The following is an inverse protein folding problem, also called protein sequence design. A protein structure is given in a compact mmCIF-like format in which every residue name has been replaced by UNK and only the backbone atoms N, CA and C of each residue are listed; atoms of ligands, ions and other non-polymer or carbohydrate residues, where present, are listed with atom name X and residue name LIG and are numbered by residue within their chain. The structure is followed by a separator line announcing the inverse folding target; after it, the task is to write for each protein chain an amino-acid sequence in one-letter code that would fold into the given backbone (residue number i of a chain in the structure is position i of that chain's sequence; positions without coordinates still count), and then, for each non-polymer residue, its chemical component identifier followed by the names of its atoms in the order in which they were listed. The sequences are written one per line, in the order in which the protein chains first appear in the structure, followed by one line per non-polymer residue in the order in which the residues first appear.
data_IF_508532537432
#
_entry.id   IF_508532537432
#
_cell.length_a   1.000
_cell.length_b   1.000
_cell.length_c   1.000
_cell.angle_alpha   90.00
_cell.angle_beta   90.00
_cell.angle_gamma   90.00
#
_symmetry.space_group_name_H-M   'P 1'
#
loop_
_entity.id
_entity.type
_entity.pdbx_description
1 polymer ?
#
# COMPACT_ATOMS: atom_id res chain seq x y z
N UNK A 1 51.88 -10.23 -32.01
CA UNK A 1 50.84 -9.73 -32.65
C UNK A 1 49.41 -10.33 -32.38
N UNK A 2 49.70 -11.60 -31.83
CA UNK A 2 48.56 -12.98 -31.67
C UNK A 2 48.35 -12.32 -30.17
N UNK A 3 48.80 -12.09 -29.54
CA UNK A 3 48.37 -11.73 -27.82
C UNK A 3 47.99 -10.67 -27.34
N UNK A 4 48.17 -9.80 -27.78
CA UNK A 4 47.52 -8.13 -28.19
C UNK A 4 46.44 -8.32 -28.52
N UNK A 5 45.92 -8.73 -29.90
CA UNK A 5 44.76 -8.95 -29.95
C UNK A 5 43.40 -9.47 -29.32
N UNK A 6 44.40 -10.62 -28.92
CA UNK A 6 43.23 -11.66 -27.87
C UNK A 6 43.11 -11.17 -26.34
N UNK A 7 43.60 -9.94 -25.87
CA UNK A 7 43.87 -9.17 -24.25
C UNK A 7 42.64 -8.16 -25.05
N UNK A 8 42.77 -7.44 -26.26
CA UNK A 8 42.12 -6.27 -26.67
C UNK A 8 40.49 -7.15 -26.33
N UNK A 9 40.40 -8.05 -27.26
CA UNK A 9 39.03 -8.93 -27.34
C UNK A 9 38.35 -9.29 -25.98
N UNK A 10 39.03 -9.92 -24.66
CA UNK A 10 38.84 -10.44 -23.57
C UNK A 10 38.16 -8.87 -22.66
N UNK A 11 39.36 -7.93 -22.97
CA UNK A 11 38.90 -6.37 -22.66
C UNK A 11 37.18 -5.33 -23.48
N UNK A 12 36.84 -6.00 -24.73
CA UNK A 12 35.74 -5.67 -24.99
C UNK A 12 34.97 -6.46 -24.66
N UNK A 13 35.16 -7.56 -24.49
CA UNK A 13 33.90 -8.94 -23.69
C UNK A 13 33.41 -8.35 -22.52
N UNK A 14 34.69 -8.11 -21.49
CA UNK A 14 34.31 -7.39 -19.95
C UNK A 14 33.42 -6.44 -20.25
N UNK A 15 34.14 -5.52 -20.97
CA UNK A 15 32.97 -4.01 -20.44
C UNK A 15 32.10 -3.86 -21.38
N UNK A 16 31.66 -4.80 -22.14
CA UNK A 16 30.23 -5.37 -22.47
C UNK A 16 29.45 -6.03 -21.86
N UNK A 17 29.90 -7.02 -20.75
CA UNK A 17 29.36 -7.81 -19.92
C UNK A 17 28.88 -6.61 -18.27
N UNK A 18 30.04 -5.38 -18.10
CA UNK A 18 29.84 -4.55 -16.98
C UNK A 18 28.50 -3.78 -17.15
N UNK A 19 27.96 -3.15 -18.72
CA UNK A 19 27.34 -2.61 -19.07
C UNK A 19 25.81 -2.73 -19.05
N UNK A 20 25.77 -4.07 -19.36
CA UNK A 20 24.58 -4.93 -18.79
C UNK A 20 24.33 -4.50 -17.34
N UNK A 21 25.40 -4.33 -16.13
CA UNK A 21 24.82 -4.76 -15.13
C UNK A 21 24.41 -3.04 -14.32
N UNK A 22 24.62 -2.34 -15.45
CA UNK A 22 24.13 -1.02 -15.09
C UNK A 22 22.50 -0.32 -14.88
N UNK A 23 22.21 -1.25 -15.80
CA UNK A 23 20.51 -1.10 -16.18
C UNK A 23 19.47 -1.77 -15.16
N UNK A 24 19.73 -2.45 -14.51
CA UNK A 24 19.61 -2.20 -12.68
C UNK A 24 18.81 -0.90 -12.25
N UNK A 25 18.55 0.03 -13.11
CA UNK A 25 18.01 1.06 -12.72
C UNK A 25 16.87 1.06 -11.91
N UNK A 26 16.58 0.90 -10.88
CA UNK A 26 15.38 0.72 -9.65
C UNK A 26 14.52 1.48 -10.70
N UNK A 27 13.45 0.92 -10.88
CA UNK A 27 12.01 1.23 -12.18
C UNK A 27 11.34 1.77 -10.73
N UNK A 28 11.54 3.83 -10.36
CA UNK A 28 10.75 4.63 -9.71
C UNK A 28 9.76 4.09 -9.79
N UNK A 29 8.55 2.99 -8.81
CA UNK A 29 7.52 3.09 -9.12
C UNK A 29 6.56 3.83 -8.92
N UNK A 30 6.25 4.52 -9.98
CA UNK A 30 5.07 5.67 -10.24
C UNK A 30 3.57 5.57 -9.38
N UNK A 31 3.40 4.69 -8.79
CA UNK A 31 2.59 3.92 -7.28
C UNK A 31 3.23 3.45 -6.34
N UNK A 32 2.74 3.98 -5.55
CA UNK A 32 2.38 2.96 -4.14
C UNK A 32 1.21 2.46 -3.60
N UNK A 33 0.78 1.89 -2.93
CA UNK A 33 -0.20 1.28 -2.30
C UNK A 33 0.09 1.07 -0.97
N UNK A 34 -0.96 1.56 -0.14
CA UNK A 34 -0.55 1.61 1.62
C UNK A 34 -1.25 0.76 1.83
N UNK A 35 -1.72 -0.34 2.58
CA UNK A 35 -2.34 -1.34 2.95
C UNK A 35 -2.85 -0.87 4.19
N UNK A 36 -2.41 -0.25 5.31
CA UNK A 36 -2.83 0.11 6.54
C UNK A 36 -4.29 1.43 6.04
N UNK A 37 -4.31 1.69 4.99
CA UNK A 37 -5.31 2.92 5.00
C UNK A 37 -6.13 2.28 3.50
N UNK A 38 -5.96 1.51 2.54
CA UNK A 38 -6.10 0.71 1.67
C UNK A 38 -6.00 1.82 0.11
N UNK A 39 -4.99 3.01 0.16
CA UNK A 39 -5.71 3.42 -0.53
C UNK A 39 -3.87 3.52 -1.71
N UNK A 40 -3.94 4.44 -2.52
CA UNK A 40 -2.77 4.55 -3.56
C UNK A 40 -2.16 6.02 -3.60
N UNK A 41 -0.92 6.01 -3.73
CA UNK A 41 -0.21 7.46 -4.27
C UNK A 41 0.17 7.17 -5.10
N UNK A 42 0.16 8.02 -6.22
CA UNK A 42 0.60 7.94 -7.47
C UNK A 42 1.63 9.03 -7.89
N UNK A 43 2.37 8.78 -9.07
CA UNK A 43 2.99 10.21 -9.60
C UNK A 43 3.56 11.15 -8.88
N UNK A 44 3.50 12.29 -9.02
CA UNK A 44 4.18 13.40 -8.37
C UNK A 44 3.69 13.95 -7.16
N UNK A 45 2.44 13.24 -6.51
CA UNK A 45 1.62 12.85 -5.02
C UNK A 45 2.85 12.15 -4.73
N UNK A 46 3.52 11.19 -5.25
CA UNK A 46 4.11 9.90 -4.47
C UNK A 46 5.70 10.62 -4.40
N UNK A 47 6.02 11.35 -5.76
CA UNK A 47 7.31 11.72 -5.51
C UNK A 47 7.69 12.82 -4.40
N UNK A 48 6.44 13.95 -4.21
CA UNK A 48 6.53 14.47 -2.92
C UNK A 48 6.41 14.29 -1.51
N UNK A 49 5.53 12.96 -1.65
CA UNK A 49 5.65 12.08 -0.51
C UNK A 49 6.76 11.57 0.27
N UNK A 50 7.69 10.77 -0.68
CA UNK A 50 9.16 10.61 -0.46
C UNK A 50 10.07 11.58 -0.47
N UNK A 51 9.45 12.67 -0.64
CA UNK A 51 10.54 13.84 -0.79
C UNK A 51 10.87 14.48 0.44
N UNK A 52 10.56 13.41 1.77
CA UNK A 52 10.87 14.09 3.10
C UNK A 52 11.28 13.11 3.60
N UNK A 53 12.34 13.17 4.77
CA UNK A 53 13.19 11.91 5.75
C UNK A 53 11.74 11.12 6.29
N UNK A 54 10.85 11.33 6.70
CA UNK A 54 9.75 10.80 7.29
C UNK A 54 8.15 11.07 7.32
N UNK A 55 7.76 10.75 5.82
CA UNK A 55 6.18 10.75 5.45
C UNK A 55 5.24 10.95 6.00
N UNK A 56 5.72 9.43 6.71
CA UNK A 56 4.51 9.16 8.22
C UNK A 56 4.55 9.92 9.16
N UNK A 57 5.50 10.39 9.53
CA UNK A 57 5.41 11.65 10.74
C UNK A 57 4.80 12.31 10.32
N UNK A 58 5.04 12.73 8.84
CA UNK A 58 5.04 14.50 8.42
C UNK A 58 3.45 14.54 7.97
N UNK A 59 3.04 13.70 7.13
CA UNK A 59 1.62 13.49 6.24
C UNK A 59 0.87 12.38 6.82
N UNK A 60 1.42 11.57 7.32
CA UNK A 60 0.49 10.12 7.97
C UNK A 60 0.01 9.62 6.61
N UNK A 61 -0.64 8.55 6.88
CA UNK A 61 -1.07 7.71 5.12
C UNK A 61 -1.92 8.22 4.41
N UNK A 62 -2.13 8.19 3.39
CA UNK A 62 -3.42 8.68 2.37
C UNK A 62 -4.70 7.92 3.06
N UNK A 63 -5.64 8.57 3.15
CA UNK A 63 -7.44 8.14 3.63
C UNK A 63 -7.62 8.51 2.51
N UNK A 64 -7.52 9.16 0.97
CA UNK A 64 -8.25 9.39 -0.13
C UNK A 64 -7.12 8.42 -1.59
N UNK A 65 -7.66 8.75 -2.72
CA UNK A 65 -7.55 8.56 -3.68
C UNK A 65 -7.16 10.04 -4.31
N UNK A 66 -6.26 10.45 -5.20
CA UNK A 66 -6.45 11.19 -5.95
C UNK A 66 -7.82 11.97 -6.39
N UNK A 67 -8.25 12.64 -5.68
CA UNK A 67 -9.39 13.49 -6.76
C UNK A 67 -9.78 14.27 -6.84
N UNK A 68 -10.89 15.27 -7.06
CA UNK A 68 -11.10 16.68 -8.08
C UNK A 68 -12.03 17.07 -6.66
N UNK A 69 -11.48 17.96 -5.51
CA UNK A 69 -12.04 17.97 -3.90
C UNK A 69 -13.25 19.12 -4.49
N UNK A 70 -14.00 19.75 -3.23
CA UNK A 70 -15.18 20.02 -3.45
C UNK A 70 -14.88 21.79 -3.81
N UNK A 71 -13.74 22.58 -3.82
CA UNK A 71 -13.25 23.57 -3.62
C UNK A 71 -12.39 23.39 -5.43
N UNK A 72 -12.57 22.05 -6.29
CA UNK A 72 -12.42 22.31 -7.65
C UNK A 72 -10.63 21.92 -7.84
N UNK A 73 -9.80 21.82 -6.51
CA UNK A 73 -8.26 21.83 -7.04
C UNK A 73 -8.34 19.68 -7.19
N UNK A 74 -7.32 19.46 -7.59
CA UNK A 74 -6.93 18.24 -8.26
C UNK A 74 -5.94 18.00 -6.55
N UNK A 75 -6.47 17.06 -5.75
CA UNK A 75 -6.02 16.86 -4.55
C UNK A 75 -6.03 15.63 -4.69
N UNK A 76 -5.15 15.15 -2.85
CA UNK A 76 -5.31 13.40 -2.08
C UNK A 76 -5.04 14.04 -0.35
N UNK A 77 -6.27 13.73 -0.13
CA UNK A 77 -5.98 13.74 1.31
C UNK A 77 -5.20 12.48 2.28
N UNK A 78 -4.35 13.11 3.06
CA UNK A 78 -3.21 12.49 3.81
C UNK A 78 -3.67 12.54 5.47
N UNK A 79 -4.40 11.72 6.42
CA UNK A 79 -3.89 11.72 7.82
C UNK A 79 -3.74 13.04 8.07
N UNK A 80 -2.88 14.08 7.82
CA UNK A 80 -2.08 14.97 8.61
C UNK A 80 -2.30 16.21 7.66
N UNK A 81 -2.15 16.42 6.20
CA UNK A 81 -2.17 16.86 5.31
C UNK A 81 -3.22 16.84 4.00
N UNK A 82 -3.14 17.64 3.22
CA UNK A 82 -3.96 17.91 1.88
C UNK A 82 -2.72 17.95 0.67
N UNK A 83 -2.33 17.47 0.33
CA UNK A 83 -1.46 17.73 -1.13
C UNK A 83 -2.48 17.91 -2.17
N UNK A 84 -2.24 19.23 -2.92
CA UNK A 84 -2.91 19.56 -4.11
C UNK A 84 -1.59 19.93 -5.48
N UNK A 85 -2.43 20.00 -6.89
CA UNK A 85 -1.85 19.47 -7.64
C UNK A 85 -1.99 20.91 -8.48
N UNK A 86 -0.65 21.58 -8.38
CA UNK A 86 -0.92 23.03 -9.02
C UNK A 86 0.10 22.88 -10.54
N UNK A 87 -0.61 22.49 -11.76
CA UNK A 87 0.06 22.13 -12.79
C UNK A 87 0.76 23.07 -13.77
N UNK A 88 -0.19 24.59 -13.24
CA UNK A 88 1.19 25.61 -13.86
C UNK A 88 2.31 26.07 -13.74
N UNK A 89 2.47 25.46 -12.21
CA UNK A 89 3.89 25.56 -11.71
C UNK A 89 5.08 24.79 -12.46
N UNK A 90 6.27 24.83 -12.35
CA UNK A 90 7.19 23.75 -12.59
C UNK A 90 7.26 22.41 -11.78
N UNK A 91 7.81 21.26 -12.49
CA UNK A 91 7.64 20.11 -12.27
C UNK A 91 7.42 19.62 -10.74
N UNK A 92 8.89 20.02 -10.33
CA UNK A 92 9.40 19.58 -8.90
C UNK A 92 8.44 20.79 -7.97
N UNK A 93 7.88 21.80 -8.27
CA UNK A 93 6.78 22.06 -7.03
C UNK A 93 5.37 22.42 -7.62
N UNK A 94 4.84 21.11 -8.37
CA UNK A 94 3.31 21.35 -8.79
C UNK A 94 2.68 21.20 -7.62
N UNK A 95 3.16 20.07 -6.68
CA UNK A 95 2.89 19.00 -5.44
C UNK A 95 2.99 20.49 -4.63
N UNK A 96 1.60 21.12 -3.93
CA UNK A 96 1.81 22.14 -2.45
C UNK A 96 1.02 21.72 -1.37
N UNK A 97 1.27 21.89 -0.30
CA UNK A 97 0.64 21.96 0.85
C UNK A 97 -0.30 22.57 1.06
N UNK A 98 -1.90 22.31 1.22
CA UNK A 98 -2.83 23.44 1.95
C UNK A 98 -2.39 23.68 2.85
N UNK A 99 -2.93 24.92 3.35
CA UNK A 99 -2.56 25.32 4.35
C UNK A 99 -4.12 25.44 5.43
N UNK A 100 -3.55 23.70 5.54
CA UNK A 100 -4.88 22.85 6.45
C UNK A 100 -4.83 23.38 7.93
N UNK A 101 -3.67 24.07 8.21
CA UNK A 101 -3.38 24.90 10.10
C UNK A 101 -4.47 25.95 9.92
N UNK A 102 -4.24 27.01 9.00
CA UNK A 102 -4.41 28.03 8.82
C UNK A 102 -6.48 28.25 8.50
N UNK A 103 -6.49 27.27 7.88
CA UNK A 103 -7.91 26.83 7.44
C UNK A 103 -8.90 26.58 8.99
N UNK A 104 -8.20 25.74 9.19
CA UNK A 104 -8.75 25.12 10.67
C UNK A 104 -8.12 25.76 12.24
N UNK A 105 -7.90 26.80 11.97
CA UNK A 105 -7.82 27.43 13.28
C UNK A 105 -8.54 27.77 14.10
N UNK A 106 -9.05 28.14 15.26
CA UNK A 106 -9.73 28.21 16.00
C UNK A 106 -9.48 28.67 17.12
N UNK A 107 -9.32 29.82 17.80
CA UNK A 107 -8.80 30.51 19.38
C UNK A 107 -9.36 30.10 20.10
N UNK A 108 -8.18 29.76 21.52
CA UNK A 108 -8.68 29.07 22.37
C UNK A 108 -7.79 29.97 23.75
N UNK A 109 -7.92 29.21 24.51
CA UNK A 109 -6.96 29.98 25.78
C UNK A 109 -5.76 29.90 25.66
N UNK A 110 -5.04 30.59 26.26
CA UNK A 110 -3.52 31.37 25.33
C UNK A 110 -2.94 30.51 26.82
N UNK A 111 -1.62 29.78 26.82
CA UNK A 111 -0.68 29.70 27.41
C UNK A 111 0.36 30.71 27.63
N UNK A 112 0.71 31.63 28.95
CA UNK A 112 1.40 32.33 29.10
C UNK A 112 3.03 31.50 29.36
N UNK A 113 3.75 32.02 28.98
CA UNK A 113 5.28 31.56 29.17
C UNK A 113 5.65 31.94 30.03
N UNK A 114 6.19 32.44 31.02
CA UNK A 114 6.99 33.50 32.01
C UNK A 114 8.43 33.13 31.61
N UNK A 115 9.10 32.34 31.33
CA UNK A 115 10.50 32.48 30.81
C UNK A 115 10.48 31.84 29.09
N UNK A 116 10.87 33.12 28.33
CA UNK A 116 10.77 32.84 26.87
C UNK A 116 12.81 32.48 26.34
N UNK A 117 13.35 32.29 27.48
CA UNK A 117 14.53 31.28 26.85
C UNK A 117 14.76 29.64 26.44
N UNK A 118 15.04 29.81 25.21
CA UNK A 118 14.59 28.54 24.00
C UNK A 118 13.72 28.60 23.18
N UNK A 119 13.25 29.58 23.27
CA UNK A 119 12.23 30.30 22.30
C UNK A 119 12.91 30.95 21.06
N UNK A 120 12.21 31.30 19.83
CA UNK A 120 12.48 31.68 18.61
C UNK A 120 10.82 32.78 18.55
N UNK A 121 11.67 33.79 17.59
CA UNK A 121 10.19 35.03 17.19
C UNK A 121 10.70 35.17 15.41
N UNK A 122 9.04 34.60 15.40
CA UNK A 122 8.83 34.46 13.89
C UNK A 122 8.08 35.85 13.17
N UNK A 123 8.38 36.22 11.78
CA UNK A 123 7.60 37.27 11.20
C UNK A 123 6.00 37.46 11.66
N UNK A 124 5.49 36.44 11.67
CA UNK A 124 3.93 36.75 12.20
C UNK A 124 4.03 37.16 13.45
N UNK A 125 5.15 37.78 14.29
CA UNK A 125 5.05 37.68 16.07
C UNK A 125 4.48 36.52 17.04
N UNK A 126 4.79 35.85 16.55
CA UNK A 126 4.60 34.46 17.65
C UNK A 126 6.17 33.94 18.01
N UNK A 127 6.39 33.17 18.91
CA UNK A 127 7.44 32.39 19.32
C UNK A 127 6.79 31.15 19.33
N UNK A 128 7.79 30.39 18.56
CA UNK A 128 8.03 28.60 18.81
C UNK A 128 9.13 28.45 20.09
N UNK A 129 8.78 27.68 20.65
CA UNK A 129 9.61 27.06 22.02
C UNK A 129 9.77 25.59 22.66
N UNK A 130 11.17 25.52 22.71
CA UNK A 130 11.68 24.40 23.74
C UNK A 130 11.17 23.09 22.66
N UNK A 131 10.65 22.26 23.30
CA UNK A 131 10.59 21.22 22.42
C UNK A 131 9.47 21.16 20.80
N UNK A 132 9.12 22.44 20.55
CA UNK A 132 8.19 22.50 19.69
C UNK A 132 9.07 23.11 18.63
N UNK A 133 10.23 23.91 18.88
CA UNK A 133 10.90 24.57 18.33
C UNK A 133 12.20 23.52 17.62
N UNK A 134 12.60 22.55 18.71
CA UNK A 134 13.50 21.47 18.16
C UNK A 134 12.74 20.52 17.14
N UNK A 135 11.56 20.10 17.10
CA UNK A 135 10.52 19.17 16.23
C UNK A 135 10.38 20.35 15.13
N UNK A 136 10.31 21.42 15.63
CA UNK A 136 9.76 22.14 14.06
C UNK A 136 11.43 22.29 13.23
N UNK A 137 12.33 22.38 13.61
CA UNK A 137 13.88 22.38 13.15
C UNK A 137 14.01 21.19 12.61
N UNK A 138 13.52 20.41 13.33
CA UNK A 138 14.56 18.99 12.92
C UNK A 138 13.52 18.52 11.32
N UNK A 139 12.48 18.87 11.40
CA UNK A 139 11.25 18.33 10.60
C UNK A 139 11.19 19.58 9.27
N UNK A 140 12.27 20.28 9.27
CA UNK A 140 11.65 21.13 7.77
C UNK A 140 11.67 22.56 7.95
N UNK A 141 11.20 22.78 8.78
CA UNK A 141 10.62 24.51 9.45
C UNK A 141 9.35 25.15 8.84
N UNK A 142 9.40 26.22 8.71
CA UNK A 142 8.67 26.81 7.30
C UNK A 142 8.46 26.46 6.33
N UNK A 143 8.83 25.92 5.64
CA UNK A 143 9.02 25.46 4.29
C UNK A 143 8.14 23.75 4.45
N UNK A 144 8.33 23.26 5.39
CA UNK A 144 7.20 21.95 6.01
C UNK A 144 6.04 22.65 6.47
N UNK A 145 6.00 23.29 7.81
CA UNK A 145 4.90 23.58 8.28
C UNK A 145 4.25 24.98 8.18
N UNK A 146 4.74 26.02 7.11
CA UNK A 146 4.29 27.19 7.66
C UNK A 146 4.46 28.07 8.88
N UNK A 147 4.39 29.48 8.78
CA UNK A 147 4.88 29.89 10.03
C UNK A 147 3.61 29.93 11.34
N UNK A 148 4.87 29.55 12.48
CA UNK A 148 3.78 29.93 13.17
C UNK A 148 2.36 30.88 13.22
N UNK A 149 1.16 30.55 13.56
CA UNK A 149 0.16 31.55 13.37
C UNK A 149 -1.00 31.60 14.60
N UNK A 150 -0.41 30.79 15.73
CA UNK A 150 -1.20 31.32 17.25
C UNK A 150 0.14 31.22 18.36
N UNK A 151 0.08 31.32 19.53
CA UNK A 151 0.68 31.50 21.11
C UNK A 151 0.48 29.76 21.10
N UNK A 152 0.85 29.37 21.98
CA UNK A 152 0.78 28.46 22.37
C UNK A 152 -0.93 28.55 23.65
N UNK A 153 -1.35 27.43 23.30
CA UNK A 153 -2.75 27.52 23.41
C UNK A 153 -3.18 25.91 24.28
N UNK A 154 -4.11 26.27 24.96
CA UNK A 154 -5.10 24.88 25.43
C UNK A 154 -6.07 24.34 24.22
N UNK A 155 -6.02 23.34 23.67
CA UNK A 155 -7.58 22.18 23.11
C UNK A 155 -7.65 21.07 24.24
N UNK A 156 -8.62 20.94 24.14
CA UNK A 156 -9.18 19.80 25.22
C UNK A 156 -7.84 19.26 25.99
N UNK A 157 -7.77 20.17 26.65
CA UNK A 157 -6.76 19.73 27.94
C UNK A 157 -5.10 19.64 27.07
N UNK A 158 -5.26 19.61 25.78
CA UNK A 158 -3.57 19.61 25.24
C UNK A 158 -3.10 20.89 25.12
N UNK A 159 -1.71 21.20 25.42
CA UNK A 159 -1.05 22.21 24.40
C UNK A 159 -0.48 22.12 23.54
N UNK A 160 -1.37 23.10 22.97
CA UNK A 160 -1.58 23.29 20.82
C UNK A 160 -0.53 24.34 20.60
N UNK A 161 0.30 23.98 19.18
CA UNK A 161 0.17 25.57 18.56
C UNK A 161 0.06 25.28 17.17
N UNK A 162 -0.55 26.54 16.64
CA UNK A 162 -0.97 26.10 14.63
C UNK A 162 0.00 26.79 13.85
N UNK A 163 0.23 26.05 13.12
CA UNK A 163 0.81 26.57 11.79
C UNK A 163 0.92 26.62 10.46
N UNK A 164 0.84 27.89 9.45
CA UNK A 164 -0.12 27.87 8.55
C UNK A 164 -0.35 26.23 7.88
N UNK A 165 -0.23 25.18 7.78
CA UNK A 165 0.08 24.17 7.40
C UNK A 165 -0.15 23.15 8.50
N UNK A 166 -0.13 23.74 9.81
CA UNK A 166 -0.43 22.03 10.82
C UNK A 166 -0.17 22.50 12.04
N UNK A 167 -1.06 21.60 12.81
CA UNK A 167 -0.89 22.05 14.74
C UNK A 167 -0.06 20.89 15.25
N UNK A 168 0.89 21.15 15.65
CA UNK A 168 1.32 20.45 16.88
C UNK A 168 0.88 20.32 18.38
N UNK A 169 0.75 19.33 18.78
CA UNK A 169 0.37 18.69 20.33
C UNK A 169 1.52 18.18 21.42
N UNK A 170 1.80 18.69 22.53
CA UNK A 170 1.93 18.12 23.17
C UNK A 170 1.41 16.95 24.31
N UNK A 171 2.01 15.74 24.07
CA UNK A 171 1.64 14.57 24.49
C UNK A 171 2.35 13.92 25.94
N UNK A 172 2.60 14.60 27.12
CA UNK A 172 2.89 14.39 28.23
C UNK A 172 3.09 12.90 28.41
N UNK A 173 2.17 12.65 28.03
CA UNK A 173 2.17 10.59 28.19
C UNK A 173 2.98 9.84 27.18
N UNK A 174 3.89 10.80 26.38
CA UNK A 174 4.62 9.47 25.29
C UNK A 174 6.16 10.05 25.99
N UNK A 175 7.19 9.16 25.97
CA UNK A 175 8.35 9.21 25.62
C UNK A 175 8.89 10.17 25.45
N UNK A 176 9.69 10.58 26.31
CA UNK A 176 11.12 12.48 25.82
C UNK A 176 11.56 11.91 24.47
N UNK A 177 11.50 13.32 23.70
CA UNK A 177 11.72 13.15 22.26
C UNK A 177 10.43 12.74 21.59
N UNK A 178 9.40 12.21 22.00
CA UNK A 178 8.35 11.75 21.19
C UNK A 178 7.31 13.01 21.54
N UNK A 179 6.89 13.53 22.29
CA UNK A 179 6.09 13.99 22.99
C UNK A 179 5.35 15.21 22.40
N UNK A 180 6.19 15.85 21.21
CA UNK A 180 5.19 16.44 20.02
C UNK A 180 5.30 15.61 19.14
N UNK A 181 3.91 15.74 18.80
CA UNK A 181 2.76 15.09 17.55
C UNK A 181 1.96 16.19 16.77
N UNK A 182 1.85 15.74 15.32
CA UNK A 182 1.24 16.32 14.83
C UNK A 182 -0.16 15.67 14.67
N UNK A 183 -1.41 17.29 14.82
CA UNK A 183 -2.89 16.57 14.62
C UNK A 183 -2.97 15.71 13.58
N UNK A 184 -3.63 15.24 13.32
CA UNK A 184 -4.73 14.57 11.81
C UNK A 184 -5.44 15.79 11.25
N UNK A 185 -5.05 16.66 10.87
CA UNK A 185 -5.63 18.14 10.26
C UNK A 185 -5.96 17.52 9.13
N UNK A 186 -5.43 16.73 8.17
CA UNK A 186 -5.85 16.55 6.92
C UNK A 186 -6.86 16.03 6.62
N UNK A 187 -7.75 15.06 7.95
CA UNK A 187 -8.56 14.87 8.38
C UNK A 187 -9.65 15.63 8.19
N UNK A 188 -9.43 16.35 9.28
CA UNK A 188 -10.22 17.12 9.74
C UNK A 188 -11.10 18.30 8.46
N UNK A 189 -9.72 18.56 7.62
CA UNK A 189 -10.20 19.12 6.87
C UNK A 189 -11.28 18.22 5.71
N UNK A 190 -10.52 17.46 5.56
CA UNK A 190 -11.77 16.50 4.27
C UNK A 190 -12.91 17.06 5.18
N UNK A 191 -13.42 16.55 6.47
CA UNK A 191 -14.67 16.58 7.28
C UNK A 191 -15.20 17.64 6.99
N UNK A 192 -14.08 19.37 7.21
CA UNK A 192 -14.59 20.56 6.82
C UNK A 192 -15.09 20.81 6.03
N UNK A 193 -14.85 20.44 4.92
CA UNK A 193 -15.37 20.59 3.14
C UNK A 193 -16.30 19.39 2.97
N UNK A 194 -16.97 19.17 4.05
CA UNK A 194 -18.08 18.14 3.87
C UNK A 194 -17.87 17.53 2.60
N UNK A 195 -16.64 16.60 2.08
CA UNK A 195 -16.28 15.53 1.08
C UNK A 195 -17.15 14.93 0.88
N UNK A 196 -17.63 13.42 -0.02
CA UNK A 196 -18.05 12.49 0.39
C UNK A 196 -17.91 11.47 1.18
N UNK A 197 -17.88 11.00 2.18
CA UNK A 197 -17.04 9.77 3.18
C UNK A 197 -17.29 8.36 2.05
N UNK A 198 -17.54 8.56 1.34
CA UNK A 198 -17.09 7.31 0.43
C UNK A 198 -15.96 7.11 -0.30
N UNK A 199 -15.59 8.37 0.30
CA UNK A 199 -13.81 8.56 -0.87
C UNK A 199 -12.98 7.86 0.48
N UNK A 200 -13.46 8.04 1.53
CA UNK A 200 -11.94 7.28 2.88
C UNK A 200 -12.48 5.45 2.90
N UNK A 201 -13.11 5.15 1.82
CA UNK A 201 -13.43 3.51 1.85
C UNK A 201 -12.33 3.09 0.97
N UNK A 202 -11.63 1.93 1.70
CA UNK A 202 -10.47 1.41 0.93
C UNK A 202 -10.59 0.50 -0.34
N UNK A 203 -9.66 0.61 -1.36
CA UNK A 203 -10.00 0.64 -2.78
C UNK A 203 -8.90 -0.81 -2.82
N UNK A 204 -9.30 -1.73 -3.59
CA UNK A 204 -9.02 -3.16 -3.77
C UNK A 204 -7.75 -3.33 -4.56
N UNK A 205 -6.48 -3.39 -4.48
CA UNK A 205 -5.13 -3.26 -5.22
C UNK A 205 -5.75 -3.75 -6.73
N UNK A 206 -5.43 -3.19 -7.70
CA UNK A 206 -6.12 -3.42 -9.10
C UNK A 206 -4.83 -3.98 -9.65
N UNK A 207 -3.92 -4.09 -9.62
CA UNK A 207 -2.98 -4.31 -10.33
C UNK A 207 -1.87 -5.36 -8.93
N UNK A 208 -1.48 -6.72 -9.59
CA UNK A 208 -0.66 -7.19 -9.14
C UNK A 208 0.87 -6.95 -9.59
N UNK A 209 1.42 -5.83 -10.16
CA UNK A 209 2.53 -5.30 -10.15
C UNK A 209 2.55 -4.49 -9.55
N UNK A 210 1.51 -3.78 -9.01
CA UNK A 210 1.17 -2.54 -7.79
C UNK A 210 1.61 -3.58 -5.95
N UNK A 211 0.94 -4.84 -6.30
CA UNK A 211 0.64 -5.66 -4.85
C UNK A 211 1.40 -6.65 -5.44
N UNK A 212 2.89 -6.74 -5.27
CA UNK A 212 3.43 -8.45 -5.71
C UNK A 212 2.90 -9.69 -5.11
N UNK A 213 2.86 -10.65 -5.67
CA UNK A 213 2.04 -11.72 -4.90
C UNK A 213 2.92 -12.38 -4.68
N UNK A 214 3.46 -12.49 -3.56
CA UNK A 214 4.52 -12.88 -2.66
C UNK A 214 4.36 -14.36 -2.15
N UNK A 215 3.24 -14.92 -1.83
CA UNK A 215 2.89 -16.13 -1.61
C UNK A 215 1.52 -16.51 -2.91
N UNK A 216 0.57 -17.82 -2.77
CA UNK A 216 0.00 -18.41 -3.28
C UNK A 216 -1.00 -19.07 -2.32
N UNK A 217 -2.36 -19.22 -2.01
CA UNK A 217 -3.16 -20.12 -1.03
C UNK A 217 -3.70 -21.38 -2.35
N UNK A 218 -3.79 -22.20 -2.70
CA UNK A 218 -4.96 -23.04 -3.26
C UNK A 218 -5.85 -23.35 -2.43
N UNK A 219 -7.33 -23.76 -2.25
CA UNK A 219 -8.16 -24.07 -1.97
C UNK A 219 -8.71 -25.41 -3.19
N UNK A 220 -9.51 -26.44 -2.69
CA UNK A 220 -10.13 -27.46 -3.98
C UNK A 220 -10.86 -27.95 -2.73
N UNK A 221 -12.29 -27.84 -4.03
CA UNK A 221 -13.72 -28.84 -3.74
C UNK A 221 -14.11 -29.42 -4.29
N UNK A 222 -15.18 -30.63 -4.44
CA UNK A 222 -16.00 -31.38 -5.35
C UNK A 222 -17.23 -30.95 -5.19
N UNK A 223 -17.99 -30.98 -6.60
CA UNK A 223 -19.00 -30.79 -6.50
C UNK A 223 -20.15 -31.27 -5.73
N UNK A 224 -19.77 -32.69 -5.59
CA UNK A 224 -20.77 -33.66 -5.21
C UNK A 224 -19.51 -35.05 -4.58
N UNK A 225 -19.70 -34.53 -2.92
CA UNK A 225 -18.82 -35.28 -2.34
C UNK A 225 -19.37 -36.98 -2.16
N UNK A 226 -20.37 -37.40 -2.22
CA UNK A 226 -20.61 -38.62 -2.80
C UNK A 226 -21.31 -38.31 -3.68
N UNK A 227 -21.20 -39.86 -4.57
CA UNK A 227 -21.43 -39.91 -5.78
C UNK A 227 -21.45 -40.89 -6.88
N UNK A 228 -22.46 -41.43 -7.86
CA UNK A 228 -22.59 -43.04 -7.98
C UNK A 228 -20.82 -43.72 -8.77
N UNK A 229 -21.23 -44.71 -9.17
CA UNK A 229 -20.27 -45.51 -9.53
C UNK A 229 -19.74 -45.01 -11.27
N UNK A 230 -20.77 -44.42 -11.92
CA UNK A 230 -20.81 -44.00 -13.06
C UNK A 230 -21.06 -42.39 -13.17
N UNK A 231 -20.33 -41.73 -14.00
CA UNK A 231 -20.96 -40.19 -14.16
C UNK A 231 -19.66 -39.07 -14.37
N UNK A 232 -20.25 -37.95 -14.14
CA UNK A 232 -19.17 -36.81 -14.02
C UNK A 232 -19.45 -35.94 -12.69
N UNK A 233 -18.09 -35.70 -12.15
CA UNK A 233 -17.64 -34.59 -11.17
C UNK A 233 -16.58 -33.65 -11.87
N UNK A 234 -17.55 -32.10 -10.84
CA UNK A 234 -16.78 -31.21 -11.47
C UNK A 234 -16.22 -31.29 -9.81
N UNK A 235 -14.67 -30.59 -10.42
CA UNK A 235 -13.23 -30.33 -9.07
C UNK A 235 -13.09 -28.55 -9.29
N UNK A 236 -13.36 -27.90 -7.97
CA UNK A 236 -13.23 -26.45 -8.08
C UNK A 236 -12.15 -26.08 -7.69
N UNK A 237 -11.03 -25.28 -8.13
CA UNK A 237 -9.81 -25.37 -6.93
C UNK A 237 -9.78 -23.34 -7.49
N UNK A 238 -9.70 -23.04 -5.71
CA UNK A 238 -9.67 -21.20 -5.86
C UNK A 238 -8.18 -21.09 -5.33
N UNK A 239 -7.73 -20.42 -6.39
CA UNK A 239 -6.20 -19.61 -5.94
C UNK A 239 -6.46 -18.37 -5.43
N UNK A 240 -5.79 -17.91 -4.23
CA UNK A 240 -5.69 -16.20 -3.73
C UNK A 240 -4.02 -16.38 -2.95
N UNK A 241 -4.32 -15.13 -3.28
CA UNK A 241 -2.54 -14.08 -3.09
C UNK A 241 -2.50 -14.29 -1.71
N UNK A 242 -1.42 -13.61 -0.87
CA UNK A 242 -1.62 -13.54 0.61
C UNK A 242 -2.01 -12.82 1.31
N UNK A 243 -3.32 -11.57 0.52
CA UNK A 243 -4.06 -10.35 0.75
C UNK A 243 -5.35 -11.10 0.60
N UNK A 244 -5.47 -12.50 0.06
CA UNK A 244 -7.01 -12.76 0.09
C UNK A 244 -7.52 -12.66 -1.51
N UNK A 245 -7.03 -11.65 -2.35
CA UNK A 245 -6.57 -11.46 -3.90
C UNK A 245 -7.31 -12.72 -4.44
N UNK A 246 -8.02 -13.25 -5.85
CA UNK A 246 -8.32 -13.73 -6.56
C UNK A 246 -7.02 -14.25 -7.51
N UNK A 247 -6.04 -15.13 -7.36
CA UNK A 247 -4.73 -15.01 -8.68
C UNK A 247 -5.47 -15.65 -9.99
N UNK A 248 -5.66 -14.72 -10.77
CA UNK A 248 -5.75 -14.78 -12.55
C UNK A 248 -4.69 -15.66 -13.05
N UNK A 249 -5.05 -16.33 -14.18
CA UNK A 249 -3.75 -16.61 -14.97
C UNK A 249 -2.73 -18.00 -14.13
N UNK A 250 -3.08 -18.49 -13.22
CA UNK A 250 -2.20 -19.77 -12.49
C UNK A 250 -2.62 -21.10 -12.87
N UNK A 251 -1.75 -21.74 -13.35
CA UNK A 251 -1.68 -22.74 -13.89
C UNK A 251 -1.76 -23.98 -12.59
N UNK A 252 -2.45 -24.93 -13.11
CA UNK A 252 -2.40 -25.96 -12.40
C UNK A 252 -2.72 -27.36 -12.90
N UNK A 253 -2.15 -28.36 -11.95
CA UNK A 253 -2.63 -29.87 -12.41
C UNK A 253 -2.90 -30.75 -11.04
N UNK A 254 -4.42 -31.47 -11.49
CA UNK A 254 -5.13 -32.07 -10.59
C UNK A 254 -4.89 -33.40 -10.88
N UNK A 255 -4.34 -34.22 -10.05
CA UNK A 255 -3.84 -35.64 -10.40
C UNK A 255 -4.87 -36.60 -9.48
N UNK A 256 -5.59 -37.13 -10.04
CA UNK A 256 -6.88 -38.15 -9.81
C UNK A 256 -6.06 -39.66 -9.53
N UNK A 257 -6.22 -40.27 -8.35
CA UNK A 257 -6.04 -41.67 -8.03
C UNK A 257 -7.02 -42.19 -7.91
N UNK A 258 -7.51 -42.85 -9.14
CA UNK A 258 -9.00 -43.71 -9.14
C UNK A 258 -8.96 -44.99 -8.30
N UNK A 259 -10.25 -45.60 -7.81
CA UNK A 259 -10.25 -46.66 -7.05
C UNK A 259 -9.71 -48.11 -8.37
N UNK A 260 -9.72 -48.06 -8.97
CA UNK A 260 -8.98 -49.31 -9.67
C UNK A 260 -6.99 -49.28 -10.06
N UNK A 261 -6.89 -48.32 -9.38
CA UNK A 261 -5.23 -47.84 -9.59
C UNK A 261 -4.87 -47.05 -10.29
N UNK A 262 -5.44 -46.53 -11.48
CA UNK A 262 -5.36 -45.93 -12.57
C UNK A 262 -4.70 -44.30 -12.05
N UNK A 263 -4.23 -43.91 -12.25
CA UNK A 263 -3.30 -42.15 -12.00
C UNK A 263 -3.68 -41.10 -13.23
N UNK A 264 -4.59 -40.36 -13.39
CA UNK A 264 -4.85 -39.11 -14.32
C UNK A 264 -4.56 -37.72 -13.61
N UNK A 265 -3.88 -37.05 -15.45
CA UNK A 265 -3.86 -36.07 -14.94
C UNK A 265 -4.74 -34.91 -15.51
N UNK A 266 -5.10 -34.16 -14.89
CA UNK A 266 -6.17 -32.54 -15.66
C UNK A 266 -5.44 -31.39 -15.16
N UNK A 267 -5.12 -30.49 -16.14
CA UNK A 267 -4.62 -29.48 -16.23
C UNK A 267 -5.60 -28.83 -16.41
N UNK A 268 -5.66 -27.50 -15.75
CA UNK A 268 -6.09 -26.30 -15.43
C UNK A 268 -5.49 -24.63 -15.49
N UNK A 269 -6.46 -24.04 -15.80
CA UNK A 269 -5.81 -22.34 -15.53
C UNK A 269 -6.93 -21.75 -14.61
N UNK A 270 -6.33 -20.98 -13.93
CA UNK A 270 -7.78 -20.16 -12.94
C UNK A 270 -8.14 -18.66 -14.13
N UNK A 271 -9.01 -18.32 -13.87
CA UNK A 271 -10.15 -17.31 -14.81
C UNK A 271 -9.51 -15.93 -13.16
N UNK A 272 -10.26 -14.74 -13.89
CA UNK A 272 -10.33 -13.51 -13.29
C UNK A 272 -10.66 -13.74 -12.07
N UNK A 273 -11.23 -14.42 -11.60
CA UNK A 273 -11.76 -14.39 -9.84
C UNK A 273 -11.25 -15.45 -9.51
N UNK A 274 -10.07 -16.26 -9.85
CA UNK A 274 -9.34 -16.70 -9.12
C UNK A 274 -9.81 -18.95 -9.21
N UNK A 275 -10.23 -19.00 -10.44
CA UNK A 275 -11.07 -20.38 -10.05
C UNK A 275 -10.68 -20.86 -11.58
N UNK A 276 -10.02 -21.82 -10.88
CA UNK A 276 -10.10 -23.08 -12.17
C UNK A 276 -11.02 -24.79 -12.35
N UNK A 277 -10.99 -25.15 -12.62
CA UNK A 277 -12.32 -25.53 -13.04
C UNK A 277 -11.84 -27.00 -13.60
N UNK A 278 -12.00 -28.71 -13.39
CA UNK A 278 -11.37 -29.96 -13.68
C UNK A 278 -13.05 -30.33 -13.66
N UNK A 279 -12.99 -30.90 -14.48
CA UNK A 279 -14.38 -32.21 -15.56
C UNK A 279 -13.87 -33.59 -15.44
N UNK A 280 -14.55 -34.08 -14.25
CA UNK A 280 -13.86 -35.93 -14.75
C UNK A 280 -15.03 -36.87 -14.77
N UNK A 281 -14.82 -37.41 -15.84
CA UNK A 281 -15.90 -38.18 -16.38
C UNK A 281 -15.36 -39.74 -16.28
N UNK A 282 -16.06 -40.73 -15.66
CA UNK A 282 -15.64 -41.82 -15.10
C UNK A 282 -16.68 -42.46 -15.11
N UNK A 283 -16.93 -44.24 -14.74
CA UNK A 283 -17.34 -45.08 -15.03
C UNK A 283 -16.50 -46.41 -14.08
N UNK A 284 -17.58 -47.45 -13.93
CA UNK A 284 -17.66 -48.32 -13.15
C UNK A 284 -16.40 -48.29 -11.83
N UNK A 285 -16.66 -47.27 -11.52
CA UNK A 285 -15.82 -47.22 -10.28
C UNK A 285 -15.99 -48.49 -9.19
N UNK A 286 -15.26 -48.30 -8.12
CA UNK A 286 -15.78 -49.15 -7.27
C UNK A 286 -16.34 -48.71 -6.00
N UNK A 287 -17.81 -49.38 -5.34
CA UNK A 287 -18.41 -48.81 -4.53
C UNK A 287 -17.59 -48.94 -3.33
N UNK A 288 -17.67 -47.68 -1.93
CA UNK A 288 -17.35 -47.46 -0.68
C UNK A 288 -15.69 -46.94 -0.89
N UNK A 289 -15.20 -46.85 -2.05
CA UNK A 289 -14.15 -46.69 -2.17
C UNK A 289 -14.06 -45.05 -2.27
N UNK A 290 -12.68 -44.51 -1.62
CA UNK A 290 -12.52 -42.49 -2.04
C UNK A 290 -11.39 -42.73 -3.05
N UNK A 291 -11.78 -41.48 -3.97
CA UNK A 291 -11.12 -41.07 -5.36
C UNK A 291 -10.31 -40.20 -4.35
N UNK A 292 -8.94 -40.06 -4.31
CA UNK A 292 -8.27 -38.76 -3.97
C UNK A 292 -7.67 -37.91 -5.18
N UNK A 293 -8.00 -36.42 -5.24
CA UNK A 293 -7.01 -35.49 -6.19
C UNK A 293 -6.60 -34.79 -5.54
N UNK A 294 -5.21 -34.85 -5.51
CA UNK A 294 -3.58 -34.05 -5.24
C UNK A 294 -3.81 -32.89 -6.23
N UNK A 295 -3.47 -31.61 -5.70
CA UNK A 295 -3.79 -30.33 -6.78
C UNK A 295 -2.15 -29.81 -6.62
N UNK A 296 -1.96 -29.15 -7.37
CA UNK A 296 -0.61 -28.13 -7.28
C UNK A 296 -1.56 -27.00 -8.25
N UNK A 297 -1.28 -25.81 -7.78
CA UNK A 297 -1.08 -24.60 -8.28
C UNK A 297 -0.04 -23.64 -8.14
N UNK A 298 0.57 -23.33 -9.60
CA UNK A 298 1.65 -22.31 -9.91
C UNK A 298 1.22 -21.22 -10.77
N UNK A 299 2.22 -20.20 -10.01
CA UNK A 299 1.75 -18.75 -10.44
C UNK A 299 3.29 -17.95 -10.15
N UNK A 300 4.17 -17.40 -11.42
CA UNK A 300 5.12 -17.26 -11.36
C UNK A 300 6.13 -17.28 -10.19
N UNK A 301 6.46 -18.38 -10.19
CA UNK A 301 7.33 -19.16 -9.69
C UNK A 301 6.78 -19.64 -7.96
N UNK A 302 5.68 -19.15 -7.69
CA UNK A 302 5.22 -19.61 -6.16
C UNK A 302 4.15 -20.74 -6.51
N UNK A 303 4.57 -21.66 -5.50
CA UNK A 303 3.59 -22.93 -5.77
C UNK A 303 2.80 -23.01 -4.58
N UNK A 304 1.22 -23.49 -4.22
CA UNK A 304 0.54 -24.16 -3.84
C UNK A 304 0.04 -25.61 -3.80
N UNK A 305 0.45 -26.44 -2.55
CA UNK A 305 -0.79 -27.57 -2.69
C UNK A 305 -1.73 -27.96 -1.78
N UNK A 306 -2.95 -28.57 -2.56
CA UNK A 306 -3.78 -28.76 -1.61
C UNK A 306 -4.76 -30.30 -2.17
N UNK A 307 -5.46 -30.24 -1.44
CA UNK A 307 -5.85 -31.78 -1.75
C UNK A 307 -7.35 -32.07 -1.12
N UNK A 308 -8.62 -32.67 -2.18
CA UNK A 308 -9.79 -33.20 -2.20
C UNK A 308 -9.73 -34.37 -2.54
N UNK A 309 -11.51 -34.81 -2.33
CA UNK A 309 -11.91 -36.23 -2.42
C UNK A 309 -13.07 -36.30 -2.43
N UNK A 310 -13.53 -37.51 -2.88
CA UNK A 310 -15.06 -37.62 -2.95
C UNK A 310 -14.93 -39.09 -2.91
N UNK A 311 -16.66 -39.52 -2.30
CA UNK A 311 -16.64 -41.17 -2.29
C UNK A 311 -17.58 -41.42 -3.21
N UNK A 312 -17.49 -42.74 -3.83
CA UNK A 312 -18.64 -43.59 -4.78
C UNK A 312 -19.15 -44.14 -3.69
N UNK A 313 -20.81 -44.41 -3.58
CA UNK A 313 -21.48 -44.47 -2.58
C UNK A 313 -22.23 -46.29 -3.60
N UNK A 314 -23.03 -45.54 -4.74
CA UNK A 314 -23.97 -46.39 -5.54
C UNK A 314 -23.44 -46.43 -6.42
#
# INVERSE_FOLDING_TARGET
MKAIRQLALLFVLLATLLSELQSAAAQSTTVQFFPETGHYVKEEFLHFYRSVPDPRLLFGYPITEQITSRDGKAVQYFQRARFELERNLPENQRVQLTPVGQALYERADQLRLENISGCELFPTGYSVCLAFLDFFKANGGAAQFGNPISPFEFHESLIVQYFEKARFEWRADRPEGQRVVLTDLGRHYFDRLDEDPALLRPVSPLDATINPILSIKAYAFVAKPLIGSTGQQSIYIIARSQTLQAVSNATGKATVRWTDGRVEEYFFTTNQAGLGTVTLNFSDQKQGELVQIDIIVVYQGLGSKTRTSFRIWF
#
